data_IF_796415913628
#
_entry.id   IF_796415913628
#
_cell.length_a   1.000
_cell.length_b   1.000
_cell.length_c   1.000
_cell.angle_alpha   90.00
_cell.angle_beta   90.00
_cell.angle_gamma   90.00
#
_symmetry.space_group_name_H-M   'P 1'
#
loop_
_entity.id
_entity.type
_entity.pdbx_description
1 polymer ?
#
# COMPACT_ATOMS: atom_id res chain seq x y z
N UNK A 1 10.38 2.34 -8.00
CA UNK A 1 10.07 3.84 -7.37
C UNK A 1 9.58 3.68 -5.92
N UNK A 2 10.12 4.13 -5.02
CA UNK A 2 9.08 3.90 -3.96
C UNK A 2 8.33 5.46 -3.27
N UNK A 3 7.48 4.76 -3.22
CA UNK A 3 6.38 6.28 -2.73
C UNK A 3 7.24 7.25 -1.69
N UNK A 4 6.75 8.35 -1.58
CA UNK A 4 6.78 9.20 -0.16
C UNK A 4 6.38 8.46 0.55
N UNK A 5 6.56 8.51 1.58
CA UNK A 5 6.35 7.70 2.98
C UNK A 5 6.86 6.30 3.08
N UNK A 6 7.58 5.70 2.49
CA UNK A 6 7.89 4.20 2.14
C UNK A 6 8.92 4.06 1.79
N UNK A 7 10.02 3.10 1.58
CA UNK A 7 10.95 2.26 1.51
C UNK A 7 12.24 3.96 1.79
N UNK A 8 12.91 4.06 0.49
CA UNK A 8 14.11 4.65 0.57
C UNK A 8 13.63 6.72 0.10
N UNK A 9 12.08 6.67 -0.24
CA UNK A 9 11.63 7.56 -0.36
C UNK A 9 11.90 8.65 0.78
N UNK A 10 11.63 10.43 0.33
CA UNK A 10 11.33 11.46 1.60
C UNK A 10 10.12 11.14 2.39
N UNK A 11 9.92 10.68 3.92
CA UNK A 11 8.93 10.71 4.53
C UNK A 11 8.16 11.99 5.03
N UNK A 12 7.37 12.07 4.12
CA UNK A 12 6.66 14.08 4.05
C UNK A 12 5.42 14.01 4.73
N UNK A 13 5.39 15.36 5.32
CA UNK A 13 3.74 15.98 5.91
C UNK A 13 2.66 15.07 5.17
N UNK A 14 1.61 13.87 5.46
CA UNK A 14 0.30 13.82 5.51
C UNK A 14 -0.76 15.13 5.42
N UNK A 15 -1.53 15.01 4.52
CA UNK A 15 -2.55 13.73 4.02
C UNK A 15 -1.51 13.19 2.27
N UNK A 16 -1.18 11.96 2.39
CA UNK A 16 -0.92 11.35 0.89
C UNK A 16 -2.41 11.14 -0.27
N UNK A 17 -3.02 11.91 -0.51
CA UNK A 17 -4.21 11.64 -1.70
C UNK A 17 -3.68 11.28 -2.84
N UNK A 18 -4.67 9.83 -3.01
CA UNK A 18 -4.17 9.56 -4.23
C UNK A 18 -3.84 10.36 -5.77
N UNK A 19 -4.15 11.87 -5.57
CA UNK A 19 -3.34 12.28 -6.56
C UNK A 19 -2.44 13.40 -6.52
N UNK A 20 -1.79 12.75 -5.31
CA UNK A 20 -0.37 13.65 -5.14
C UNK A 20 0.48 12.80 -5.06
N UNK A 21 -0.04 11.15 -5.05
CA UNK A 21 1.24 10.01 -5.54
C UNK A 21 1.17 9.64 -6.88
N UNK A 22 0.02 9.63 -7.53
CA UNK A 22 -0.35 10.11 -9.01
C UNK A 22 0.89 10.51 -9.40
N UNK A 23 0.59 12.13 -9.12
CA UNK A 23 1.93 12.98 -9.51
C UNK A 23 3.37 12.95 -9.50
N UNK A 24 3.34 12.36 -8.30
CA UNK A 24 4.62 11.90 -7.97
C UNK A 24 5.47 10.84 -8.74
N UNK A 25 4.81 10.02 -9.34
CA UNK A 25 5.02 8.84 -10.69
C UNK A 25 5.29 9.48 -12.15
N UNK A 26 4.29 10.69 -12.13
CA UNK A 26 4.28 11.33 -13.76
C UNK A 26 5.35 11.82 -13.56
N UNK A 27 5.86 13.05 -12.59
CA UNK A 27 7.30 13.46 -12.39
C UNK A 27 8.56 12.95 -12.20
N UNK A 28 8.25 11.80 -12.05
CA UNK A 28 9.85 10.62 -11.86
C UNK A 28 9.65 10.34 -13.77
N UNK A 29 8.09 10.28 -14.02
CA UNK A 29 8.07 9.67 -15.47
C UNK A 29 8.84 10.70 -16.60
N UNK A 30 8.56 11.57 -16.20
CA UNK A 30 8.56 12.78 -17.18
C UNK A 30 10.30 13.00 -16.69
N UNK A 31 10.64 13.12 -15.06
CA UNK A 31 12.33 13.47 -15.62
C UNK A 31 13.08 12.14 -16.40
N UNK A 32 12.77 11.25 -16.27
CA UNK A 32 13.41 10.12 -16.93
C UNK A 32 13.02 9.83 -18.82
N UNK A 33 11.69 11.08 -19.37
CA UNK A 33 11.39 10.63 -20.17
C UNK A 33 10.82 9.41 -20.49
N UNK A 34 10.55 8.86 -19.80
CA UNK A 34 9.57 7.61 -19.85
C UNK A 34 8.27 7.63 -20.63
N UNK A 35 7.92 6.95 -21.49
CA UNK A 35 6.75 6.80 -22.39
C UNK A 35 6.56 5.52 -23.01
N UNK A 36 5.15 5.23 -23.37
CA UNK A 36 4.59 3.80 -23.74
C UNK A 36 4.86 2.26 -23.43
N UNK A 37 5.44 2.70 -21.94
CA UNK A 37 5.60 1.77 -20.72
C UNK A 37 4.75 0.82 -20.58
N UNK A 38 5.09 -0.22 -19.81
CA UNK A 38 4.01 -1.50 -19.25
C UNK A 38 4.26 -0.94 -17.81
N UNK A 39 3.09 -0.65 -16.89
CA UNK A 39 3.16 -0.34 -15.55
C UNK A 39 2.85 -1.61 -15.16
N UNK A 40 3.46 -2.20 -13.67
CA UNK A 40 3.12 -3.17 -13.06
C UNK A 40 2.75 -2.93 -11.59
N UNK A 41 1.31 -2.78 -10.76
CA UNK A 41 0.83 -2.58 -9.94
C UNK A 41 0.69 -3.53 -9.07
N UNK A 42 0.92 -3.41 -7.59
CA UNK A 42 0.37 -4.35 -6.62
C UNK A 42 -0.38 -3.59 -5.82
N UNK A 43 -1.46 -3.93 -5.18
CA UNK A 43 -2.41 -3.44 -4.13
C UNK A 43 -2.16 -1.96 -4.48
N UNK A 44 -1.92 -1.35 -3.50
CA UNK A 44 -2.30 0.67 -3.74
C UNK A 44 -1.37 0.94 -5.44
N UNK A 45 -0.13 0.28 -5.24
CA UNK A 45 0.54 0.63 -6.85
C UNK A 45 -0.07 0.62 -8.08
N UNK A 46 -0.85 -0.80 -7.62
CA UNK A 46 -2.62 -1.25 -9.04
C UNK A 46 -3.32 -0.28 -8.93
N UNK A 47 -3.79 0.41 -7.98
CA UNK A 47 -4.48 1.72 -8.01
C UNK A 47 -3.93 3.50 -8.80
N UNK A 48 -2.73 3.49 -8.47
CA UNK A 48 -2.22 4.28 -8.78
C UNK A 48 -1.26 4.20 -10.23
N UNK A 49 -1.46 3.55 -10.56
CA UNK A 49 -1.30 2.88 -12.59
C UNK A 49 -2.32 3.01 -13.38
N UNK A 50 -3.96 2.41 -12.36
CA UNK A 50 -5.12 2.94 -13.09
C UNK A 50 -5.02 4.32 -13.25
N UNK A 51 -5.01 4.87 -12.37
CA UNK A 51 -5.20 6.14 -12.56
C UNK A 51 -4.13 7.30 -13.40
N UNK A 52 -3.36 6.57 -13.07
CA UNK A 52 -2.34 7.42 -14.14
C UNK A 52 -2.64 6.84 -15.97
N UNK A 53 -2.71 5.59 -16.00
CA UNK A 53 -3.48 4.83 -17.56
C UNK A 53 -4.44 6.02 -17.57
N UNK A 54 -5.49 6.16 -16.98
CA UNK A 54 -6.68 7.44 -17.51
C UNK A 54 -6.55 8.68 -17.95
N UNK A 55 -5.02 9.38 -16.89
CA UNK A 55 -4.72 10.64 -16.81
C UNK A 55 -4.15 10.38 -17.87
N UNK A 56 -2.91 10.00 -18.38
CA UNK A 56 -1.70 9.86 -19.42
C UNK A 56 -1.52 8.97 -19.91
N UNK A 57 -2.58 8.56 -21.23
CA UNK A 57 -2.34 7.47 -22.28
C UNK A 57 -1.22 7.64 -22.98
N UNK A 58 -0.57 8.70 -23.14
CA UNK A 58 0.83 8.91 -23.29
C UNK A 58 2.16 7.88 -22.98
N UNK A 59 1.59 7.53 -21.99
CA UNK A 59 2.10 7.10 -20.78
C UNK A 59 2.41 5.35 -20.87
N UNK A 60 0.91 4.82 -20.67
CA UNK A 60 1.34 3.42 -20.57
C UNK A 60 0.57 2.93 -21.95
N UNK A 61 1.53 1.70 -22.34
CA UNK A 61 1.23 0.59 -23.21
C UNK A 61 -0.05 -0.40 -22.89
N UNK A 62 0.57 -0.73 -21.48
CA UNK A 62 -0.69 -1.75 -20.65
C UNK A 62 -0.18 -1.59 -19.50
N UNK A 63 -1.20 -2.72 -18.74
CA UNK A 63 -1.22 -2.64 -17.16
C UNK A 63 -1.34 -4.40 -16.63
N UNK A 64 -0.19 -4.52 -15.97
CA UNK A 64 -0.76 -5.87 -14.99
C UNK A 64 -1.06 -5.46 -13.65
N UNK A 65 -2.10 -5.45 -12.88
CA UNK A 65 -2.51 -5.58 -11.94
C UNK A 65 -2.73 -6.60 -10.90
N UNK A 66 -1.91 -6.60 -9.68
CA UNK A 66 -2.09 -7.87 -8.79
C UNK A 66 -2.41 -7.38 -7.50
N UNK A 67 -3.42 -8.20 -6.81
CA UNK A 67 -4.04 -7.92 -5.35
C UNK A 67 -4.76 -6.25 -5.50
N UNK A 68 -5.34 -5.86 -6.47
CA UNK A 68 -5.54 -4.40 -6.35
C UNK A 68 -7.17 -3.83 -6.94
N UNK A 69 -7.58 -3.16 -6.65
CA UNK A 69 -9.17 -2.38 -7.47
C UNK A 69 -9.18 -1.47 -7.65
N UNK A 70 -10.05 -1.18 -8.41
CA UNK A 70 -9.99 0.20 -8.81
C UNK A 70 -10.63 1.10 -7.70
N UNK A 71 -11.57 0.85 -6.86
CA UNK A 71 -11.83 1.05 -5.94
C UNK A 71 -11.97 0.32 -4.80
N UNK A 72 -11.10 0.78 -3.77
CA UNK A 72 -11.47 -0.29 -2.13
C UNK A 72 -12.39 0.28 -1.16
N UNK A 73 -12.96 -0.70 -0.33
CA UNK A 73 -14.22 -0.23 0.49
C UNK A 73 -14.25 1.25 0.99
N UNK A 74 -14.72 1.99 1.54
CA UNK A 74 -15.09 3.09 2.55
C UNK A 74 -14.58 2.97 3.42
N UNK A 75 -13.59 4.07 4.48
CA UNK A 75 -13.43 3.71 5.23
C UNK A 75 -14.40 3.74 6.39
N UNK A 76 -15.74 3.47 6.61
CA UNK A 76 -16.98 3.06 7.42
C UNK A 76 -16.83 1.49 7.22
N UNK A 77 -16.97 1.10 5.89
CA UNK A 77 -16.81 -0.26 6.14
C UNK A 77 -15.59 -1.49 6.43
N UNK A 78 -14.34 -0.22 6.00
CA UNK A 78 -12.91 -0.81 6.82
C UNK A 78 -13.35 -0.88 8.47
N UNK A 79 -13.78 0.29 8.75
CA UNK A 79 -13.70 0.28 10.54
C UNK A 79 -14.78 -0.94 10.64
N UNK A 80 -16.33 -0.52 9.89
CA UNK A 80 -17.09 -2.37 10.33
C UNK A 80 -16.55 -3.52 10.46
N UNK A 81 -15.68 -3.88 9.06
CA UNK A 81 -14.69 -5.17 9.20
C UNK A 81 -13.28 -5.46 10.23
N UNK A 82 -12.98 -4.09 10.64
CA UNK A 82 -11.78 -4.36 12.02
C UNK A 82 -12.38 -4.54 13.32
N UNK A 83 -14.23 -3.98 13.38
CA UNK A 83 -14.49 -3.83 14.56
C UNK A 83 -15.25 -5.72 14.57
N UNK A 84 -15.60 -6.06 13.29
CA UNK A 84 -16.44 -7.68 13.42
C UNK A 84 -14.97 -8.71 13.39
N UNK A 85 -13.64 -8.05 13.12
CA UNK A 85 -12.64 -8.98 13.25
C UNK A 85 -11.73 -8.77 14.63
N UNK A 86 -11.87 -8.16 15.16
CA UNK A 86 -11.44 -7.91 16.53
C UNK A 86 -12.38 -9.00 17.46
N UNK A 87 -13.25 -9.44 17.01
CA UNK A 87 -14.54 -10.47 17.92
C UNK A 87 -13.94 -12.14 17.64
N UNK A 88 -13.29 -11.79 16.49
CA UNK A 88 -13.01 -13.64 16.04
C UNK A 88 -11.45 -14.09 15.95
N UNK A 89 -10.53 -13.20 16.55
CA UNK A 89 -8.75 -13.23 17.22
C UNK A 89 -8.82 -13.92 18.50
N UNK A 90 -9.54 -14.31 19.24
CA UNK A 90 -9.49 -15.46 20.25
C UNK A 90 -8.85 -16.05 20.02
N UNK A 91 -7.57 -16.01 19.97
CA UNK A 91 -6.54 -17.40 19.61
C UNK A 91 -5.30 -17.11 19.35
N UNK A 92 -4.33 -16.78 20.64
CA UNK A 92 -3.38 -17.32 21.19
C UNK A 92 -2.35 -16.13 22.19
N UNK A 93 -3.04 -15.99 23.48
CA UNK A 93 -2.64 -15.72 24.90
C UNK A 93 -0.90 -16.29 24.74
N UNK A 94 -0.17 -15.57 24.20
CA UNK A 94 1.62 -16.45 24.74
C UNK A 94 1.25 -16.36 26.25
N UNK A 95 1.29 -17.89 26.62
CA UNK A 95 1.09 -18.08 28.49
C UNK A 95 2.74 -17.85 28.21
N UNK A 96 3.64 -17.21 29.28
CA UNK A 96 4.56 -16.54 30.05
C UNK A 96 5.12 -17.94 30.17
N UNK A 97 6.60 -18.78 29.56
CA UNK A 97 6.78 -19.45 30.00
C UNK A 97 7.52 -19.79 31.70
N UNK A 98 7.06 -20.79 32.32
CA UNK A 98 7.38 -20.80 33.92
C UNK A 98 8.92 -20.63 33.70
N UNK A 99 9.28 -19.44 35.05
CA UNK A 99 10.89 -19.45 35.21
C UNK A 99 10.82 -20.66 35.66
N UNK A 100 11.90 -21.11 35.37
CA UNK A 100 12.68 -22.61 35.97
C UNK A 100 13.28 -22.00 37.20
N UNK A 101 13.03 -21.60 38.01
CA UNK A 101 13.48 -21.34 39.61
C UNK A 101 14.05 -22.07 39.89
N UNK A 102 15.33 -21.50 39.93
CA UNK A 102 16.75 -22.27 40.74
C UNK A 102 16.34 -22.59 41.98
N UNK A 103 16.75 -23.49 42.14
CA UNK A 103 17.03 -24.40 43.62
C UNK A 103 18.15 -24.61 44.10
N UNK A 104 19.09 -24.17 44.40
CA UNK A 104 20.28 -24.88 45.42
C UNK A 104 19.85 -26.51 46.03
N UNK A 105 20.91 -27.30 45.66
CA UNK A 105 22.29 -27.98 46.86
C UNK A 105 23.82 -28.31 45.69
#
# INVERSE_FOLDING_TARGET
>A
MDLRGHGGSEVTEPPYAMGALVRDIEAALDDHGVKDAVFVGHALGGMIAQALAVKRLDLARGLVLTGSAAKRGTAAQWHAEAEVGGTRHGGRRHRPRPRLGASAV
#
